data_IF_081750018816
#
_entry.id   IF_081750018816
#
_cell.length_a   1.000
_cell.length_b   1.000
_cell.length_c   1.000
_cell.angle_alpha   90.00
_cell.angle_beta   90.00
_cell.angle_gamma   90.00
#
_symmetry.space_group_name_H-M   'P 1'
#
loop_
_entity.id
_entity.type
_entity.pdbx_description
1 polymer ?
#
# COMPACT_ATOMS: atom_id res chain seq x y z
N UNK A 1 53.95 -13.54 27.19
CA UNK A 1 53.36 -13.28 25.59
C UNK A 1 52.37 -13.41 25.43
N UNK A 2 51.88 -11.77 25.54
CA UNK A 2 50.25 -11.06 25.58
C UNK A 2 50.47 -10.83 24.01
N UNK A 3 49.67 -11.49 23.50
CA UNK A 3 48.75 -11.07 22.06
C UNK A 3 48.05 -10.10 22.55
N UNK A 4 48.76 -8.60 21.88
CA UNK A 4 48.20 -7.64 21.89
C UNK A 4 47.05 -7.25 20.29
N UNK A 5 46.15 -7.64 20.51
CA UNK A 5 45.00 -7.58 19.06
C UNK A 5 44.71 -5.95 18.95
N UNK A 6 45.69 -5.15 17.93
CA UNK A 6 45.24 -4.26 17.65
C UNK A 6 43.76 -4.01 17.13
N UNK A 7 43.07 -3.14 17.77
CA UNK A 7 41.86 -2.87 16.78
C UNK A 7 42.26 -1.49 16.57
N UNK A 8 42.30 -2.36 14.42
CA UNK A 8 42.45 -1.08 13.57
C UNK A 8 41.52 -0.45 14.09
N UNK A 9 41.17 0.66 14.01
CA UNK A 9 39.86 2.15 14.19
C UNK A 9 39.47 2.14 12.31
N UNK A 10 38.79 1.78 12.00
CA UNK A 10 38.28 2.02 11.25
C UNK A 10 38.39 3.72 10.77
N UNK A 11 39.30 4.24 9.97
CA UNK A 11 38.95 5.98 9.68
C UNK A 11 37.19 6.32 9.16
N UNK A 12 37.44 7.32 9.55
CA UNK A 12 35.99 7.75 9.60
C UNK A 12 36.28 8.59 8.19
N UNK A 13 35.09 8.05 6.98
CA UNK A 13 35.13 8.41 5.51
C UNK A 13 34.50 10.39 6.00
N UNK A 14 35.14 11.17 5.12
CA UNK A 14 34.43 12.16 5.11
C UNK A 14 33.56 12.67 3.97
N UNK A 15 33.26 13.95 4.09
CA UNK A 15 32.03 14.46 3.59
C UNK A 15 32.16 13.98 2.13
N UNK A 16 33.03 14.75 1.59
CA UNK A 16 33.28 14.47 0.06
C UNK A 16 33.52 13.51 -0.42
N UNK A 17 34.21 12.03 0.18
CA UNK A 17 34.45 10.87 -0.40
C UNK A 17 33.01 9.82 -0.19
N UNK A 18 31.83 10.68 0.84
CA UNK A 18 30.56 9.68 0.73
C UNK A 18 29.59 10.66 -0.42
N UNK A 19 30.10 11.48 -0.25
CA UNK A 19 29.49 12.54 -2.06
C UNK A 19 29.93 11.76 -2.90
N UNK A 20 30.95 11.03 -3.34
CA UNK A 20 31.39 10.60 -4.55
C UNK A 20 30.74 9.29 -4.14
N UNK A 21 30.74 8.36 -3.20
CA UNK A 21 29.80 6.93 -2.66
C UNK A 21 28.52 6.55 -3.01
N UNK A 22 27.50 7.78 -2.35
CA UNK A 22 26.53 7.69 -2.99
C UNK A 22 25.66 7.39 -3.57
N UNK A 23 26.05 8.48 -4.34
CA UNK A 23 25.55 8.75 -6.10
C UNK A 23 25.83 7.62 -6.93
N UNK A 24 27.54 6.70 -6.70
CA UNK A 24 27.72 5.87 -7.32
C UNK A 24 26.88 4.45 -6.81
N UNK A 25 26.63 4.23 -5.84
CA UNK A 25 25.51 3.62 -4.87
C UNK A 25 24.11 3.23 -5.33
N UNK A 26 23.74 4.75 -5.69
CA UNK A 26 22.25 5.23 -6.10
C UNK A 26 22.45 4.44 -7.31
N UNK A 27 23.09 5.10 -8.36
CA UNK A 27 22.95 4.73 -9.73
C UNK A 27 23.10 3.55 -10.23
N UNK A 28 23.80 2.66 -9.13
CA UNK A 28 23.75 1.02 -9.69
C UNK A 28 22.67 0.51 -8.82
N UNK A 29 22.01 0.87 -7.59
CA UNK A 29 21.00 0.33 -7.43
C UNK A 29 19.70 0.57 -8.11
N UNK A 30 19.49 1.70 -8.78
CA UNK A 30 18.63 2.38 -9.62
C UNK A 30 18.69 2.00 -10.92
N UNK A 31 19.49 1.32 -11.40
CA UNK A 31 20.07 1.29 -12.70
C UNK A 31 20.09 2.65 -13.55
N UNK A 32 20.97 3.41 -12.83
CA UNK A 32 21.38 4.72 -13.91
C UNK A 32 22.52 4.77 -14.25
N UNK A 33 22.78 5.20 -15.01
CA UNK A 33 24.40 6.13 -15.68
C UNK A 33 24.89 6.37 -14.64
N UNK A 34 26.13 6.30 -14.31
CA UNK A 34 26.54 7.11 -13.07
C UNK A 34 26.87 8.43 -13.12
N UNK A 35 26.70 9.20 -14.24
CA UNK A 35 26.54 10.61 -14.81
C UNK A 35 25.37 10.98 -14.92
N UNK A 36 24.42 10.27 -14.67
CA UNK A 36 22.69 10.82 -14.99
C UNK A 36 22.38 10.91 -13.34
N UNK A 37 23.25 10.68 -12.15
CA UNK A 37 23.31 10.25 -10.93
C UNK A 37 23.61 11.56 -10.46
N UNK A 38 23.04 13.07 -9.82
CA UNK A 38 23.78 14.32 -9.35
C UNK A 38 23.58 14.13 -8.00
N UNK A 39 24.30 15.05 -6.80
CA UNK A 39 24.00 15.04 -5.73
C UNK A 39 22.74 16.14 -5.64
N UNK A 40 22.04 16.72 -6.68
CA UNK A 40 21.28 17.40 -6.99
C UNK A 40 19.89 16.71 -7.64
N UNK A 41 20.22 15.73 -7.96
CA UNK A 41 18.96 15.03 -8.22
C UNK A 41 18.24 14.09 -6.77
N UNK A 42 16.74 14.58 -7.43
CA UNK A 42 15.86 14.41 -6.38
C UNK A 42 15.18 13.22 -6.56
N UNK A 43 15.41 12.37 -5.40
CA UNK A 43 15.51 10.66 -5.92
C UNK A 43 13.79 10.22 -6.28
N UNK A 44 12.87 11.13 -5.76
CA UNK A 44 11.16 10.76 -6.39
C UNK A 44 11.47 11.20 -7.51
N UNK A 45 11.38 12.47 -7.38
CA UNK A 45 10.98 13.76 -9.17
C UNK A 45 12.03 12.78 -9.89
N UNK A 46 12.99 13.10 -9.99
CA UNK A 46 14.07 12.87 -10.85
C UNK A 46 14.67 11.40 -11.34
N UNK A 47 14.75 10.74 -10.43
CA UNK A 47 15.33 9.33 -10.44
C UNK A 47 14.07 8.23 -10.36
N UNK A 48 13.13 8.89 -9.72
CA UNK A 48 11.08 7.84 -10.41
C UNK A 48 11.75 6.95 -8.94
N UNK A 49 12.74 7.16 -8.04
CA UNK A 49 12.71 6.11 -6.82
C UNK A 49 11.05 5.98 -6.16
N UNK A 50 10.88 4.47 -5.83
CA UNK A 50 9.89 4.06 -5.25
C UNK A 50 10.01 3.89 -4.40
N UNK A 51 8.96 3.84 -2.87
CA UNK A 51 9.59 3.18 -1.70
C UNK A 51 10.12 2.32 -1.55
N UNK A 52 10.00 1.57 -2.64
CA UNK A 52 10.84 -0.27 -2.30
C UNK A 52 12.15 0.26 -2.76
N UNK A 53 12.59 0.63 -3.48
CA UNK A 53 13.72 1.14 -4.11
C UNK A 53 14.49 1.98 -2.91
N UNK A 54 13.56 2.75 -2.19
CA UNK A 54 14.51 3.44 -1.39
C UNK A 54 14.34 2.96 0.23
N UNK A 55 13.65 1.82 0.27
CA UNK A 55 13.89 0.71 1.57
C UNK A 55 15.23 0.20 0.96
N UNK A 56 15.73 -0.75 -0.21
CA UNK A 56 16.32 -0.99 -0.39
C UNK A 56 17.45 -0.28 -1.03
N UNK A 57 17.56 0.75 -1.46
CA UNK A 57 18.78 1.52 -0.87
C UNK A 57 19.27 1.87 0.32
N UNK A 58 18.24 2.32 1.36
CA UNK A 58 18.51 2.11 2.72
C UNK A 58 19.13 1.33 2.95
N UNK A 59 19.18 -0.42 2.81
CA UNK A 59 19.28 -0.89 2.92
C UNK A 59 21.08 -1.15 2.82
N UNK A 60 21.66 -1.15 1.38
CA UNK A 60 22.64 -0.84 1.04
C UNK A 60 23.31 -0.14 1.42
N UNK A 61 22.79 1.50 1.81
CA UNK A 61 23.68 2.19 1.86
C UNK A 61 23.76 1.85 3.63
N UNK A 62 23.14 1.10 4.33
CA UNK A 62 23.27 0.54 6.04
C UNK A 62 25.07 -0.50 5.52
N UNK A 63 24.45 -1.29 4.89
CA UNK A 63 25.29 -2.43 4.59
C UNK A 63 27.25 -1.77 4.07
N UNK A 64 26.77 -0.78 3.47
CA UNK A 64 28.19 -0.54 2.52
C UNK A 64 29.10 0.61 3.30
N UNK A 65 28.17 0.93 4.33
CA UNK A 65 28.79 1.99 5.17
C UNK A 65 28.63 1.89 7.10
N UNK A 66 28.54 0.68 7.12
CA UNK A 66 28.61 -0.37 8.02
C UNK A 66 27.46 0.51 9.42
N UNK A 67 26.47 1.45 9.00
CA UNK A 67 25.53 2.61 9.72
C UNK A 67 24.92 1.95 9.78
N UNK A 68 23.91 2.77 10.96
CA UNK A 68 21.73 2.48 10.83
C UNK A 68 21.36 4.02 10.46
N UNK A 69 20.84 3.78 9.53
CA UNK A 69 19.59 4.91 9.20
C UNK A 69 18.29 4.64 9.70
N UNK A 70 18.29 5.61 11.15
CA UNK A 70 16.60 5.83 12.15
C UNK A 70 15.51 6.07 10.77
N UNK A 71 15.01 5.18 11.08
CA UNK A 71 13.33 4.46 10.47
C UNK A 71 12.78 5.51 11.21
N UNK A 72 12.77 6.10 12.69
CA UNK A 72 11.75 6.94 13.61
C UNK A 72 11.86 8.48 12.78
N UNK A 73 10.63 9.49 12.99
CA UNK A 73 10.27 10.60 12.95
C UNK A 73 10.89 11.40 14.32
N UNK A 74 10.93 11.11 15.50
CA UNK A 74 11.74 11.27 16.61
C UNK A 74 13.35 11.36 16.27
N UNK A 75 14.03 10.80 15.60
CA UNK A 75 15.57 10.86 15.45
C UNK A 75 15.59 12.48 14.34
N UNK A 76 16.37 13.17 14.39
CA UNK A 76 16.73 14.55 14.12
C UNK A 76 17.15 14.15 12.38
N UNK A 77 17.47 12.72 12.14
CA UNK A 77 18.37 12.15 10.95
C UNK A 77 17.18 11.73 10.32
N UNK A 78 15.79 10.74 10.80
CA UNK A 78 14.75 10.21 10.17
C UNK A 78 13.89 11.31 9.78
N UNK A 79 13.71 12.08 10.70
CA UNK A 79 12.77 13.38 10.45
C UNK A 79 13.40 13.79 9.16
N UNK A 80 14.63 14.18 8.87
CA UNK A 80 15.45 15.24 7.73
C UNK A 80 15.32 14.16 6.49
N UNK A 81 14.74 12.70 6.43
CA UNK A 81 14.82 12.15 5.29
C UNK A 81 13.72 12.05 4.60
N UNK A 82 12.20 12.30 5.69
CA UNK A 82 10.96 12.44 5.20
C UNK A 82 10.31 13.41 5.21
N UNK A 83 11.31 14.50 5.64
CA UNK A 83 10.26 15.94 5.84
C UNK A 83 11.11 16.87 4.82
N UNK A 84 12.16 16.91 4.42
CA UNK A 84 12.83 17.25 3.70
C UNK A 84 12.06 17.14 1.99
N UNK A 85 11.21 18.22 1.61
CA UNK A 85 11.00 17.81 0.05
C UNK A 85 11.47 19.44 -0.51
N UNK A 86 11.77 19.32 -1.94
CA UNK A 86 12.52 17.91 -2.29
C UNK A 86 13.31 17.27 -1.83
N UNK A 87 13.68 16.24 -1.34
CA UNK A 87 14.78 14.74 -0.98
C UNK A 87 15.64 14.87 -1.77
N UNK A 88 17.14 15.18 -2.00
CA UNK A 88 18.00 14.98 -2.83
C UNK A 88 19.25 13.88 -2.82
N UNK A 89 19.63 13.53 -3.62
CA UNK A 89 20.85 12.70 -3.04
C UNK A 89 21.73 13.36 -2.31
N UNK A 90 22.54 14.53 -2.08
CA UNK A 90 23.14 15.28 -1.17
C UNK A 90 22.77 14.92 0.12
N UNK A 91 21.08 15.36 0.34
CA UNK A 91 20.71 14.96 1.65
C UNK A 91 20.71 13.06 2.07
N UNK A 92 21.11 12.77 1.58
CA UNK A 92 21.13 11.32 1.78
C UNK A 92 22.55 10.88 2.08
N UNK A 93 23.38 11.75 1.02
CA UNK A 93 24.87 11.49 1.53
C UNK A 93 25.35 12.17 2.55
N UNK A 94 24.37 13.73 3.44
CA UNK A 94 24.84 13.86 4.56
C UNK A 94 24.23 12.98 5.70
N UNK A 95 23.15 12.26 5.46
CA UNK A 95 22.71 11.34 6.79
C UNK A 95 23.39 10.40 6.47
N UNK A 96 23.84 9.61 5.65
CA UNK A 96 24.89 8.61 5.78
C UNK A 96 26.58 9.21 6.55
N UNK A 97 26.91 10.65 6.07
CA UNK A 97 27.82 11.01 6.58
C UNK A 97 27.70 11.41 8.73
N UNK A 98 26.49 11.85 9.21
CA UNK A 98 25.92 11.79 10.18
C UNK A 98 26.22 10.56 11.18
N UNK A 99 25.45 9.36 10.38
CA UNK A 99 25.54 8.41 10.64
C UNK A 99 27.09 7.43 11.15
N UNK A 100 28.02 7.68 9.89
CA UNK A 100 29.46 6.72 10.04
C UNK A 100 30.19 7.59 10.85
N UNK A 101 30.09 6.95 12.07
CA UNK A 101 31.18 7.67 13.32
C UNK A 101 30.47 7.73 14.65
N UNK A 102 29.11 7.61 14.54
CA UNK A 102 28.58 7.38 15.87
C UNK A 102 28.99 5.75 16.88
N UNK A 103 29.28 5.21 16.19
CA UNK A 103 30.20 3.92 16.51
C UNK A 103 28.97 2.84 16.97
N UNK A 104 27.63 2.92 16.88
CA UNK A 104 26.82 2.23 17.12
C UNK A 104 26.46 0.45 16.22
N UNK A 105 27.26 -0.54 16.92
CA UNK A 105 27.54 -1.87 16.29
C UNK A 105 25.99 -2.01 15.39
N UNK A 106 25.95 -2.32 13.94
CA UNK A 106 24.63 -2.37 13.97
C UNK A 106 24.43 -3.89 14.40
N UNK A 107 23.12 -4.06 15.30
CA UNK A 107 22.38 -4.87 15.20
C UNK A 107 21.22 -5.09 14.46
N UNK A 108 20.97 -5.72 13.49
CA UNK A 108 19.90 -5.73 12.13
C UNK A 108 18.42 -5.32 13.51
N UNK A 109 17.81 -4.33 13.24
CA UNK A 109 16.88 -4.14 14.75
C UNK A 109 15.63 -4.54 13.85
N UNK A 110 15.36 -5.14 12.52
CA UNK A 110 14.12 -5.44 12.55
C UNK A 110 12.98 -6.76 13.03
N UNK A 111 14.32 -7.26 13.97
CA UNK A 111 13.39 -8.22 15.04
C UNK A 111 13.45 -7.82 16.66
N UNK A 112 12.81 -6.73 16.33
CA UNK A 112 12.24 -6.62 17.53
C UNK A 112 11.07 -7.29 18.16
N UNK A 113 11.13 -8.35 19.30
CA UNK A 113 10.29 -9.06 19.85
C UNK A 113 9.18 -8.23 20.07
N UNK A 114 7.64 -8.55 19.66
CA UNK A 114 6.43 -7.60 19.90
C UNK A 114 6.79 -8.50 21.34
N UNK A 115 6.67 -7.83 22.43
CA UNK A 115 6.05 -8.48 23.92
C UNK A 115 5.01 -8.33 24.89
N UNK A 116 3.75 -7.74 23.66
CA UNK A 116 2.48 -7.69 23.98
C UNK A 116 1.49 -7.73 22.77
N UNK A 117 0.64 -8.71 22.54
CA UNK A 117 -0.61 -8.46 21.99
C UNK A 117 -1.25 -8.02 22.36
N UNK A 118 -2.06 -7.14 22.27
CA UNK A 118 -3.35 -6.09 22.56
C UNK A 118 -4.32 -7.52 22.90
N UNK A 119 -4.61 -8.19 23.78
CA UNK A 119 -6.04 -8.90 23.59
C UNK A 119 -6.98 -8.73 22.37
N UNK A 120 -7.21 -9.51 21.51
CA UNK A 120 -8.61 -9.13 20.74
C UNK A 120 -9.41 -8.61 22.06
N UNK A 121 -9.86 -7.17 21.18
CA UNK A 121 -11.17 -7.20 21.86
C UNK A 121 -11.99 -7.38 20.90
N UNK A 122 -12.94 -8.04 21.75
CA UNK A 122 -14.18 -8.33 20.90
C UNK A 122 -15.23 -7.24 20.35
N UNK A 123 -14.79 -6.59 19.40
CA UNK A 123 -15.24 -5.67 18.69
C UNK A 123 -17.29 -5.89 18.01
N UNK A 124 -17.04 -7.49 17.88
CA UNK A 124 -18.72 -7.59 17.24
C UNK A 124 -19.60 -8.18 18.81
N UNK A 125 -18.83 -8.42 19.64
CA UNK A 125 -20.04 -8.55 20.90
C UNK A 125 -20.34 -7.50 21.61
N UNK A 126 -19.20 -6.37 21.23
CA UNK A 126 -20.10 -5.34 22.16
C UNK A 126 -20.59 -4.53 21.35
N UNK A 127 -20.30 -4.25 20.01
CA UNK A 127 -21.56 -3.84 19.39
C UNK A 127 -22.97 -4.59 19.07
N UNK A 128 -24.00 -4.37 20.29
CA UNK A 128 -25.12 -5.10 20.33
C UNK A 128 -25.79 -4.46 19.45
N UNK A 129 -25.56 -4.00 18.07
CA UNK A 129 -26.40 -3.93 16.57
C UNK A 129 -26.90 -5.59 16.27
N UNK A 130 -28.02 -5.56 16.81
CA UNK A 130 -28.92 -6.69 16.02
C UNK A 130 -29.12 -6.24 14.35
N UNK A 131 -28.96 -6.67 13.72
CA UNK A 131 -28.87 -6.59 12.26
C UNK A 131 -30.62 -6.71 12.28
N UNK A 132 -31.00 -5.57 11.88
CA UNK A 132 -31.98 -5.82 11.30
C UNK A 132 -32.28 -5.27 10.07
N UNK A 133 -32.72 -7.00 9.33
CA UNK A 133 -33.10 -7.04 8.19
C UNK A 133 -33.59 -5.43 7.35
N UNK A 134 -32.55 -4.36 6.47
CA UNK A 134 -33.40 -3.97 6.04
C UNK A 134 -34.20 -4.09 4.26
N UNK A 135 -35.43 -3.22 4.71
CA UNK A 135 -36.62 -3.63 3.90
C UNK A 135 -36.37 -4.20 2.36
N UNK A 136 -36.80 -5.00 1.63
CA UNK A 136 -36.66 -5.36 0.28
C UNK A 136 -36.57 -4.13 -0.44
N UNK A 137 -35.45 -3.17 -0.23
CA UNK A 137 -35.06 -2.55 -1.50
C UNK A 137 -34.87 -3.23 -2.60
N UNK A 138 -35.83 -2.90 -3.92
CA UNK A 138 -35.03 -3.24 -5.18
C UNK A 138 -34.12 -3.41 -5.82
N UNK A 139 -32.99 -4.62 -5.90
CA UNK A 139 -31.51 -4.09 -6.13
C UNK A 139 -31.06 -3.63 -7.87
N UNK A 140 -30.24 -2.63 -7.72
CA UNK A 140 -30.20 -2.18 -9.03
C UNK A 140 -29.61 -3.17 -10.22
N UNK A 141 -30.07 -2.89 -11.56
CA UNK A 141 -29.21 -3.69 -12.58
C UNK A 141 -27.62 -4.08 -12.42
N UNK A 142 -27.20 -2.97 -11.62
CA UNK A 142 -25.55 -3.21 -11.40
C UNK A 142 -24.62 -4.31 -10.94
N UNK A 143 -25.78 -4.56 -9.44
CA UNK A 143 -25.90 -5.85 -8.64
C UNK A 143 -26.49 -7.12 -8.80
N UNK A 144 -26.30 -8.09 -7.98
CA UNK A 144 -26.88 -9.44 -8.09
C UNK A 144 -26.65 -9.91 -6.96
N UNK A 145 -27.81 -10.08 -5.97
CA UNK A 145 -27.20 -10.52 -5.00
C UNK A 145 -27.10 -11.97 -4.73
N UNK A 146 -25.98 -12.94 -4.25
CA UNK A 146 -25.80 -14.02 -3.75
C UNK A 146 -25.92 -14.49 -2.92
N UNK A 147 -25.66 -16.02 -2.77
CA UNK A 147 -26.05 -16.56 -1.40
C UNK A 147 -25.44 -15.97 -0.17
N UNK A 148 -25.54 -16.03 1.23
CA UNK A 148 -25.12 -14.89 2.51
C UNK A 148 -23.57 -16.16 3.08
N UNK A 149 -22.87 -15.44 3.19
CA UNK A 149 -21.94 -16.21 4.19
C UNK A 149 -21.86 -15.65 5.71
N UNK A 150 -22.14 -15.97 6.89
CA UNK A 150 -21.92 -16.02 7.99
C UNK A 150 -23.29 -14.53 8.08
N UNK A 151 -24.27 -15.20 7.60
CA UNK A 151 -24.92 -13.66 7.84
C UNK A 151 -25.26 -12.66 6.88
N UNK A 152 -23.43 -12.55 6.24
CA UNK A 152 -22.99 -11.06 5.47
C UNK A 152 -23.47 -11.25 3.63
N UNK A 153 -24.31 -10.33 3.31
CA UNK A 153 -25.03 -10.47 2.65
C UNK A 153 -24.12 -9.99 1.45
N UNK A 154 -23.92 -10.98 0.39
CA UNK A 154 -23.07 -10.84 -0.50
C UNK A 154 -23.49 -10.54 -2.19
N UNK A 155 -23.20 -10.03 -2.97
CA UNK A 155 -23.04 -9.69 -4.55
C UNK A 155 -22.31 -9.76 -5.33
N UNK A 156 -22.88 -9.92 -6.51
CA UNK A 156 -21.66 -10.14 -7.60
C UNK A 156 -21.89 -8.56 -8.52
N UNK A 157 -20.99 -7.60 -8.66
CA UNK A 157 -21.11 -6.53 -9.64
C UNK A 157 -21.33 -7.13 -11.18
N UNK A 158 -21.95 -6.68 -11.72
CA UNK A 158 -22.61 -7.10 -12.94
C UNK A 158 -21.56 -6.29 -14.04
N UNK A 159 -20.99 -4.78 -13.92
CA UNK A 159 -19.62 -4.76 -14.67
C UNK A 159 -18.85 -5.77 -15.07
N UNK A 160 -17.97 -6.24 -13.85
CA UNK A 160 -16.65 -6.46 -13.67
C UNK A 160 -16.61 -7.68 -13.56
N UNK A 161 -17.53 -8.38 -12.65
CA UNK A 161 -18.15 -9.86 -11.79
C UNK A 161 -17.28 -10.03 -10.36
N UNK A 162 -16.63 -8.73 -10.24
CA UNK A 162 -16.35 -8.64 -8.35
C UNK A 162 -17.47 -8.94 -7.73
N UNK A 163 -17.02 -10.03 -6.66
CA UNK A 163 -18.11 -10.70 -5.82
C UNK A 163 -17.78 -9.14 -4.23
N UNK A 164 -18.90 -8.56 -3.90
CA UNK A 164 -18.50 -7.80 -3.40
C UNK A 164 -19.61 -8.21 -1.61
N UNK A 165 -19.11 -7.70 -0.51
CA UNK A 165 -19.84 -8.52 0.54
C UNK A 165 -20.37 -6.63 1.29
N UNK A 166 -21.65 -6.62 1.41
CA UNK A 166 -22.43 -5.69 2.50
C UNK A 166 -22.18 -5.70 3.82
N UNK A 167 -21.16 -4.03 3.91
CA UNK A 167 -20.75 -4.03 5.77
C UNK A 167 -22.14 -2.95 6.07
N UNK A 168 -22.22 -3.33 7.56
CA UNK A 168 -23.34 -2.50 7.69
C UNK A 168 -23.03 -1.15 8.51
N UNK A 169 -23.98 -0.43 8.60
CA UNK A 169 -23.52 1.09 9.35
C UNK A 169 -22.94 0.76 11.02
N UNK A 170 -21.71 1.15 11.02
CA UNK A 170 -21.09 0.98 12.25
C UNK A 170 -20.41 2.16 13.00
N UNK A 171 -20.52 1.98 14.05
CA UNK A 171 -19.66 3.01 15.18
C UNK A 171 -18.12 2.17 15.06
N UNK A 172 -17.31 2.36 14.97
CA UNK A 172 -16.13 1.83 14.89
C UNK A 172 -14.91 2.85 15.67
N UNK A 173 -14.00 1.94 15.89
CA UNK A 173 -12.52 2.69 16.83
C UNK A 173 -11.59 2.72 15.19
N UNK A 174 -11.06 3.46 14.68
CA UNK A 174 -9.70 3.52 13.98
C UNK A 174 -8.59 4.54 14.27
N UNK A 175 -7.48 3.80 14.13
CA UNK A 175 -6.32 4.57 14.93
C UNK A 175 -6.17 3.85 16.04
N UNK A 176 -4.82 4.41 16.26
CA UNK A 176 -4.08 3.35 17.60
C UNK A 176 -3.71 3.88 18.53
N UNK A 177 -3.45 3.49 19.47
CA UNK A 177 -2.81 4.47 21.21
C UNK A 177 -1.70 3.93 21.74
N UNK A 178 -1.14 3.07 20.70
CA UNK A 178 0.15 2.28 21.19
C UNK A 178 1.04 3.21 21.14
N UNK A 179 2.04 3.78 22.30
CA UNK A 179 3.05 4.80 21.72
C UNK A 179 4.43 4.32 20.91
N UNK A 180 4.04 2.68 20.38
CA UNK A 180 5.03 2.53 19.62
C UNK A 180 5.07 2.80 18.39
N UNK A 181 3.49 3.52 17.82
CA UNK A 181 3.08 2.58 16.67
C UNK A 181 3.37 4.38 16.25
N UNK A 182 3.40 5.06 14.95
CA UNK A 182 3.63 6.01 14.29
C UNK A 182 2.73 7.31 14.71
N UNK A 183 2.76 8.85 14.69
CA UNK A 183 2.08 9.70 15.21
C UNK A 183 1.17 9.43 14.35
N UNK A 184 1.20 9.40 12.98
CA UNK A 184 0.13 9.25 11.81
C UNK A 184 -1.04 8.10 11.92
N UNK A 185 -0.97 7.22 12.95
CA UNK A 185 -1.57 6.25 13.37
C UNK A 185 -2.62 6.89 14.17
N UNK A 186 -2.27 7.74 15.62
CA UNK A 186 -2.76 8.59 16.34
C UNK A 186 -3.68 9.45 15.98
N UNK A 187 -4.27 9.80 17.53
CA UNK A 187 -4.98 8.60 18.28
C UNK A 187 -6.00 8.10 18.01
N UNK A 188 -6.30 6.92 18.55
CA UNK A 188 -7.23 5.83 18.26
C UNK A 188 -8.30 6.61 18.54
N UNK A 189 -9.54 6.76 17.96
CA UNK A 189 -11.00 7.63 17.87
C UNK A 189 -11.92 7.06 17.63
N UNK A 190 -13.76 7.22 17.71
CA UNK A 190 -14.43 6.73 17.37
C UNK A 190 -14.98 7.34 16.23
N UNK A 191 -15.31 6.41 15.16
CA UNK A 191 -15.59 7.18 13.90
C UNK A 191 -17.39 6.16 13.62
N UNK A 192 -18.50 6.75 12.96
CA UNK A 192 -19.36 6.44 12.35
C UNK A 192 -19.09 6.49 11.14
N UNK A 193 -19.96 5.35 10.50
CA UNK A 193 -19.31 4.98 9.26
C UNK A 193 -20.84 4.08 8.29
N UNK A 194 -21.55 4.92 7.12
CA UNK A 194 -22.76 4.12 7.07
C UNK A 194 -22.30 3.34 6.07
N UNK A 195 -23.26 2.13 5.78
CA UNK A 195 -23.53 0.73 5.13
C UNK A 195 -22.83 1.20 3.90
N UNK A 196 -21.89 0.64 3.38
CA UNK A 196 -21.10 0.09 2.09
C UNK A 196 -20.94 -1.45 1.43
N UNK A 197 -20.85 -1.43 0.27
CA UNK A 197 -20.41 -2.70 -1.02
C UNK A 197 -19.01 -2.39 -0.97
N UNK A 198 -17.96 -3.48 -0.51
CA UNK A 198 -17.09 -3.52 -0.74
C UNK A 198 -16.36 -4.98 -1.19
N UNK A 199 -15.28 -4.80 -2.41
CA UNK A 199 -15.11 -6.07 -3.05
C UNK A 199 -14.18 -6.55 -2.20
N UNK A 200 -14.70 -8.41 -2.50
CA UNK A 200 -14.29 -9.55 -1.39
C UNK A 200 -12.74 -9.66 -1.57
N UNK A 201 -11.83 -9.44 -2.89
CA UNK A 201 -10.81 -9.49 -3.09
C UNK A 201 -10.19 -8.01 -3.96
N UNK A 202 -9.13 -7.72 -3.82
CA UNK A 202 -8.43 -7.00 -4.61
C UNK A 202 -8.47 -7.04 -6.07
N UNK A 203 -8.72 -6.13 -6.72
CA UNK A 203 -9.21 -6.51 -8.41
C UNK A 203 -8.45 -7.02 -9.04
N UNK A 204 -8.87 -7.76 -9.32
CA UNK A 204 -7.73 -9.17 -10.30
C UNK A 204 -7.51 -7.98 -11.91
N UNK A 205 -6.49 -8.68 -12.42
CA UNK A 205 -5.84 -8.46 -13.54
C UNK A 205 -6.64 -8.60 -14.88
N UNK A 206 -7.61 -9.74 -14.42
CA UNK A 206 -8.85 -9.94 -15.43
C UNK A 206 -9.85 -9.25 -15.57
N UNK A 207 -10.29 -8.54 -14.76
CA UNK A 207 -11.37 -7.63 -14.16
C UNK A 207 -10.83 -6.16 -14.62
N UNK A 208 -9.46 -5.74 -14.42
CA UNK A 208 -8.95 -4.60 -14.94
C UNK A 208 -8.87 -4.81 -16.70
N UNK A 209 -8.20 -5.59 -17.61
CA UNK A 209 -8.53 -5.96 -18.63
C UNK A 209 -9.72 -5.93 -19.56
N UNK A 210 -10.81 -6.59 -18.66
CA UNK A 210 -12.30 -6.30 -18.88
C UNK A 210 -12.96 -5.08 -19.12
N UNK A 211 -12.43 -4.10 -18.15
CA UNK A 211 -12.44 -2.53 -17.83
C UNK A 211 -12.08 -2.10 -19.03
N UNK A 212 -10.60 -2.00 -20.11
CA UNK A 212 -10.31 -1.13 -20.69
C UNK A 212 -10.36 -1.74 -22.04
N UNK A 213 -11.07 -2.88 -22.20
CA UNK A 213 -11.48 -3.55 -23.18
C UNK A 213 -13.47 -3.09 -23.49
N UNK A 214 -13.80 -2.66 -22.95
CA UNK A 214 -15.06 -2.06 -22.69
C UNK A 214 -15.22 -0.68 -22.84
N UNK A 215 -14.13 0.10 -22.95
CA UNK A 215 -14.32 1.73 -23.20
C UNK A 215 -13.31 1.93 -24.35
N UNK A 216 -13.45 3.04 -24.35
CA UNK A 216 -12.49 3.70 -25.88
C UNK A 216 -11.98 4.93 -24.60
N UNK A 217 -10.42 4.16 -24.99
CA UNK A 217 -8.67 4.58 -24.99
C UNK A 217 -7.88 5.28 -25.08
N UNK A 218 -7.65 6.43 -24.99
CA UNK A 218 -5.72 6.89 -25.54
C UNK A 218 -4.94 6.74 -25.01
N UNK A 219 -3.74 7.25 -25.71
CA UNK A 219 -2.61 6.68 -25.35
C UNK A 219 -2.19 7.77 -23.90
N UNK A 220 -3.14 8.81 -24.25
CA UNK A 220 -2.78 10.16 -22.53
C UNK A 220 -3.34 9.27 -21.40
N UNK A 221 -4.85 8.35 -21.44
CA UNK A 221 -4.87 7.29 -20.29
C UNK A 221 -3.91 6.21 -20.22
N UNK A 222 -3.37 5.48 -20.89
CA UNK A 222 -2.42 4.67 -20.32
C UNK A 222 -1.23 5.30 -19.74
N UNK A 223 -0.88 6.32 -20.43
CA UNK A 223 0.46 7.26 -19.99
C UNK A 223 -0.15 7.42 -18.25
N UNK A 224 -1.05 8.57 -18.35
CA UNK A 224 -1.74 8.62 -16.50
C UNK A 224 -1.93 7.07 -15.79
N UNK A 225 -2.67 5.68 -16.16
CA UNK A 225 -2.79 4.73 -15.34
C UNK A 225 -1.71 4.16 -15.24
N UNK A 226 -1.00 2.88 -16.19
CA UNK A 226 0.06 2.56 -16.21
C UNK A 226 0.99 2.17 -17.30
N UNK A 227 0.62 2.93 -18.50
CA UNK A 227 2.33 3.30 -18.93
C UNK A 227 3.36 3.08 -18.17
N UNK A 228 4.60 2.56 -18.12
CA UNK A 228 5.90 2.70 -18.17
C UNK A 228 6.80 3.31 -18.92
N UNK A 229 7.61 3.79 -19.05
CA UNK A 229 8.65 4.07 -20.02
C UNK A 229 9.48 3.23 -20.26
N UNK A 230 9.71 3.19 -21.66
CA UNK A 230 10.44 1.95 -22.56
C UNK A 230 11.94 0.99 -21.70
N UNK A 231 12.36 2.15 -20.83
CA UNK A 231 13.55 1.69 -20.53
C UNK A 231 13.06 1.41 -19.03
N UNK A 232 11.51 1.33 -18.86
CA UNK A 232 11.46 1.03 -17.30
C UNK A 232 11.88 -0.16 -16.72
N UNK A 233 12.82 -0.99 -16.04
CA UNK A 233 12.61 -2.43 -15.48
C UNK A 233 11.54 -2.84 -15.17
N UNK A 234 10.45 -2.42 -14.79
CA UNK A 234 9.20 -2.94 -14.58
C UNK A 234 8.41 -3.06 -15.45
N UNK A 235 8.53 -2.78 -16.97
CA UNK A 235 7.84 -3.52 -17.79
C UNK A 235 8.16 -4.90 -18.32
N UNK A 236 8.81 -5.56 -17.55
CA UNK A 236 8.45 -6.93 -17.55
C UNK A 236 7.72 -7.87 -16.55
N UNK A 237 7.35 -6.88 -15.14
CA UNK A 237 6.28 -7.32 -14.79
C UNK A 237 5.25 -6.84 -14.98
N UNK A 238 4.69 -5.89 -15.71
CA UNK A 238 3.68 -5.55 -15.98
C UNK A 238 2.38 -6.36 -16.32
N UNK A 239 1.36 -6.64 -15.62
CA UNK A 239 0.69 -8.15 -15.72
C UNK A 239 -0.37 -7.66 -16.77
N UNK A 240 -0.21 -7.17 -17.56
CA UNK A 240 -1.30 -6.89 -18.97
C UNK A 240 -0.48 -6.72 -20.12
N UNK A 241 -0.98 -6.91 -20.69
CA UNK A 241 -0.08 -6.87 -22.22
C UNK A 241 -1.81 -6.43 -23.54
N UNK A 242 -1.25 -5.60 -24.42
CA UNK A 242 -2.39 -5.19 -25.54
C UNK A 242 -2.07 -6.59 -26.79
N UNK A 243 -2.59 -7.28 -26.90
CA UNK A 243 -2.61 -8.52 -28.42
C UNK A 243 -3.98 -8.27 -29.56
N UNK A 244 -3.59 -7.99 -30.53
CA UNK A 244 -4.46 -7.52 -31.54
C UNK A 244 -5.25 -6.73 -31.14
N UNK A 245 -5.26 -5.91 -30.62
CA UNK A 245 -6.33 -4.61 -30.50
C UNK A 245 -7.19 -5.44 -28.98
N UNK A 246 -6.66 -6.23 -28.03
CA UNK A 246 -7.29 -6.48 -27.03
C UNK A 246 -6.42 -6.48 -26.00
N UNK A 247 -6.74 -5.92 -24.80
CA UNK A 247 -6.36 -5.85 -23.55
C UNK A 247 -6.25 -7.44 -22.83
N UNK A 248 -5.33 -8.28 -22.84
CA UNK A 248 -5.22 -9.53 -21.89
C UNK A 248 -4.10 -9.38 -20.79
N UNK A 249 -4.58 -10.65 -19.55
CA UNK A 249 -3.58 -10.54 -18.85
C UNK A 249 -2.24 -11.52 -19.48
N UNK A 250 -1.23 -11.41 -19.49
CA UNK A 250 -0.03 -11.71 -19.11
C UNK A 250 -0.12 -13.54 -18.34
N UNK A 251 0.20 -14.88 -19.40
CA UNK A 251 -0.49 -15.87 -19.04
C UNK A 251 0.15 -15.88 -17.38
N UNK A 252 -0.29 -16.51 -17.06
CA UNK A 252 -0.56 -16.57 -15.19
C UNK A 252 -0.51 -15.68 -14.34
N UNK A 253 -1.49 -14.50 -14.81
CA UNK A 253 -1.59 -13.35 -14.02
C UNK A 253 -2.71 -13.36 -13.88
N UNK A 254 -4.00 -13.86 -14.61
CA UNK A 254 -5.09 -13.74 -14.89
C UNK A 254 -5.65 -13.19 -13.22
N UNK A 255 -5.43 -14.15 -12.56
CA UNK A 255 -5.97 -14.02 -10.93
C UNK A 255 -5.37 -13.09 -10.10
N UNK A 256 -3.88 -12.50 -10.40
CA UNK A 256 -3.28 -12.03 -9.93
C UNK A 256 -3.77 -10.73 -9.60
N UNK A 257 -4.02 -10.03 -8.52
CA UNK A 257 -4.17 -8.32 -8.17
C UNK A 257 -3.42 -7.26 -9.28
N UNK A 258 -4.11 -6.19 -10.12
CA UNK A 258 -3.74 -5.65 -11.19
C UNK A 258 -2.63 -4.87 -9.67
N UNK A 259 -1.39 -4.48 -10.41
CA UNK A 259 -0.41 -4.02 -9.78
C UNK A 259 -0.07 -3.03 -10.73
N UNK A 260 0.88 -2.14 -10.37
CA UNK A 260 1.66 -1.53 -11.87
C UNK A 260 0.77 -0.39 -11.81
N UNK A 261 -0.36 0.21 -11.47
CA UNK A 261 -1.61 0.94 -11.79
C UNK A 261 -1.68 2.43 -10.83
N UNK A 262 -1.59 3.14 -11.90
CA UNK A 262 -1.73 4.71 -10.72
C UNK A 262 -2.74 4.60 -9.85
N UNK A 263 -3.01 5.97 -8.94
CA UNK A 263 -3.95 5.88 -8.43
C UNK A 263 -5.59 6.85 -9.30
N UNK A 264 -4.88 7.17 -10.35
CA UNK A 264 -5.97 7.59 -11.66
C UNK A 264 -6.60 6.02 -12.69
N UNK A 265 -5.80 5.72 -12.73
CA UNK A 265 -6.22 3.91 -13.16
C UNK A 265 -7.17 3.39 -12.52
N UNK A 266 -6.63 2.84 -10.98
CA UNK A 266 -7.81 2.80 -9.82
C UNK A 266 -8.52 3.39 -10.01
N UNK A 267 -8.61 5.08 -9.95
CA UNK A 267 -10.02 5.76 -9.95
C UNK A 267 -10.95 5.62 -10.83
N UNK A 268 -10.42 5.44 -12.27
CA UNK A 268 -11.21 5.48 -13.63
C UNK A 268 -12.44 4.16 -13.75
N UNK A 269 -11.17 2.82 -13.22
CA UNK A 269 -11.58 1.51 -12.90
C UNK A 269 -13.14 1.45 -11.83
N UNK A 270 -12.65 2.63 -10.64
CA UNK A 270 -13.86 2.36 -9.68
C UNK A 270 -15.15 3.27 -10.12
N UNK A 271 -14.80 4.40 -11.17
CA UNK A 271 -15.71 4.69 -11.61
C UNK A 271 -16.99 3.98 -12.93
N UNK A 272 -16.16 3.33 -13.67
CA UNK A 272 -16.74 2.52 -14.37
C UNK A 272 -17.37 1.20 -13.58
N UNK A 273 -16.65 0.85 -13.26
CA UNK A 273 -17.31 -0.60 -12.16
C UNK A 273 -18.96 -0.33 -11.40
N UNK A 274 -18.71 1.30 -10.83
CA UNK A 274 -19.58 1.75 -10.48
C UNK A 274 -21.03 2.73 -11.37
N UNK A 275 -20.96 1.85 -12.78
CA UNK A 275 -21.39 2.48 -13.52
C UNK A 275 -21.61 4.31 -13.80
N UNK A 276 -20.51 4.84 -13.40
CA UNK A 276 -20.05 6.30 -13.67
C UNK A 276 -19.01 6.45 -14.89
N UNK A 277 -18.93 8.49 -14.88
CA UNK A 277 -18.25 8.65 -16.31
C UNK A 277 -16.68 8.11 -15.90
N UNK A 278 -16.24 7.13 -15.99
CA UNK A 278 -15.00 6.90 -16.03
C UNK A 278 -13.85 8.04 -16.75
N UNK A 279 -14.18 9.12 -17.56
CA UNK A 279 -13.26 10.23 -17.91
C UNK A 279 -13.42 10.69 -16.89
N UNK A 280 -14.13 11.59 -15.62
CA UNK A 280 -13.93 11.94 -14.48
C UNK A 280 -12.73 11.28 -13.56
N UNK A 281 -11.60 10.38 -13.81
CA UNK A 281 -10.87 9.83 -13.32
C UNK A 281 -9.99 10.76 -12.73
N UNK A 282 -9.92 11.82 -12.79
CA UNK A 282 -8.96 13.19 -11.88
C UNK A 282 -9.45 13.46 -10.99
N UNK A 283 -10.91 13.63 -10.78
CA UNK A 283 -11.74 14.60 -9.93
C UNK A 283 -12.49 13.88 -8.58
N UNK A 284 -12.88 14.51 -7.86
CA UNK A 284 -13.64 13.48 -7.02
C UNK A 284 -15.18 13.53 -7.56
N UNK A 285 -15.88 12.61 -7.59
CA UNK A 285 -15.94 11.55 -6.85
C UNK A 285 -14.72 10.44 -6.81
N UNK A 286 -14.61 9.33 -6.52
CA UNK A 286 -13.90 8.08 -6.03
C UNK A 286 -14.46 6.80 -5.60
N UNK A 287 -14.39 5.67 -6.09
CA UNK A 287 -15.47 4.71 -5.61
C UNK A 287 -14.17 3.63 -4.99
N UNK A 288 -12.53 3.92 -4.48
CA UNK A 288 -11.73 3.68 -3.93
C UNK A 288 -12.08 3.66 -2.38
N UNK A 289 -12.04 2.94 -1.32
CA UNK A 289 -12.48 3.12 -0.26
C UNK A 289 -11.62 4.46 0.29
N UNK A 290 -11.87 4.85 1.55
CA UNK A 290 -11.36 6.01 2.37
C UNK A 290 -10.85 4.83 3.37
N UNK A 291 -9.69 5.62 3.92
CA UNK A 291 -8.81 5.25 5.08
C UNK A 291 -9.85 4.40 6.42
N UNK A 292 -10.84 5.28 6.37
CA UNK A 292 -12.01 4.58 7.71
C UNK A 292 -12.50 3.26 7.23
N UNK A 293 -13.06 3.58 6.04
CA UNK A 293 -13.61 2.22 5.51
C UNK A 293 -12.74 1.53 4.74
N UNK A 294 -11.37 1.38 4.80
CA UNK A 294 -10.61 0.47 4.04
C UNK A 294 -10.36 -0.22 5.67
N UNK A 295 -9.90 0.09 7.17
CA UNK A 295 -9.43 -0.13 8.21
C UNK A 295 -10.66 -0.57 8.88
N UNK A 296 -12.13 -0.47 8.78
CA UNK A 296 -13.11 -0.89 9.05
C UNK A 296 -13.01 -2.51 8.53
N UNK A 297 -13.11 -2.62 7.49
CA UNK A 297 -13.27 -3.44 6.83
C UNK A 297 -11.76 -4.74 6.82
N UNK A 298 -10.94 -4.62 7.07
CA UNK A 298 -9.93 -4.77 7.16
C UNK A 298 -9.79 -5.29 8.44
N UNK A 299 -10.71 -5.08 9.81
CA UNK A 299 -10.58 -5.68 10.82
C UNK A 299 -10.72 -7.03 11.27
N UNK A 300 -9.49 -7.59 12.15
CA UNK A 300 -9.22 -8.88 12.52
C UNK A 300 -8.34 -10.00 11.60
N UNK A 301 -8.10 -8.95 10.02
CA UNK A 301 -7.06 -9.34 9.12
C UNK A 301 -5.46 -9.62 9.48
N UNK A 302 -5.05 -9.65 10.23
CA UNK A 302 -4.00 -9.05 11.07
C UNK A 302 -3.98 -9.77 12.38
N UNK A 303 -2.62 -10.82 12.33
CA UNK A 303 -2.58 -11.90 13.89
C UNK A 303 -0.74 -12.03 13.38
N UNK A 304 -0.49 -11.23 14.09
CA UNK A 304 0.96 -11.70 14.06
C UNK A 304 1.53 -12.55 15.07
N UNK A 305 0.78 -13.25 15.58
CA UNK A 305 0.96 -14.39 16.43
C UNK A 305 1.00 -15.34 15.47
N UNK A 306 0.36 -15.56 14.68
CA UNK A 306 0.42 -17.02 13.41
C UNK A 306 1.16 -16.90 12.46
N UNK A 307 2.42 -15.77 12.49
CA UNK A 307 3.84 -16.89 12.00
C UNK A 307 4.30 -17.49 13.21
N UNK A 308 4.19 -17.72 14.35
CA UNK A 308 5.05 -18.35 15.17
C UNK A 308 5.10 -19.20 15.25
N UNK A 309 3.82 -20.61 14.87
CA UNK A 309 3.59 -21.62 14.99
C UNK A 309 3.93 -22.96 13.51
N UNK A 310 5.19 -22.11 13.07
CA UNK A 310 5.58 -23.21 11.32
C UNK A 310 4.26 -23.34 10.65
N UNK A 311 2.68 -23.14 10.74
CA UNK A 311 2.23 -23.05 9.30
C UNK A 311 2.68 -21.59 8.99
N UNK A 312 2.33 -22.35 7.26
CA UNK A 312 2.04 -21.13 6.23
C UNK A 312 1.60 -20.22 7.09
N UNK A 313 1.96 -18.49 6.60
CA UNK A 313 1.61 -17.69 7.24
C UNK A 313 0.36 -17.55 6.12
N UNK A 314 -0.42 -16.82 6.97
CA UNK A 314 -1.83 -16.55 6.94
C UNK A 314 -1.94 -15.52 6.05
N UNK A 315 -0.75 -14.53 5.56
CA UNK A 315 -0.81 -13.62 4.80
C UNK A 315 0.54 -13.55 3.83
N UNK A 316 0.90 -12.94 2.92
CA UNK A 316 1.39 -12.87 2.15
C UNK A 316 2.88 -11.54 2.33
N UNK A 317 3.62 -11.81 2.99
CA UNK A 317 4.52 -10.45 2.93
C UNK A 317 5.83 -10.70 3.56
N UNK A 318 6.55 -10.12 3.30
CA UNK A 318 7.97 -9.99 3.31
C UNK A 318 8.93 -11.12 2.59
N UNK A 319 8.46 -11.66 1.57
CA UNK A 319 8.90 -12.63 0.34
C UNK A 319 9.58 -12.44 -0.69
N UNK A 320 9.79 -10.81 -0.67
CA UNK A 320 11.30 -10.45 -1.67
C UNK A 320 12.31 -10.71 -1.26
N UNK A 321 13.19 -11.16 -2.20
CA UNK A 321 14.77 -11.78 -2.43
C UNK A 321 15.37 -10.68 -3.06
N UNK A 322 16.22 -9.55 -2.23
CA UNK A 322 16.63 -8.81 -2.52
C UNK A 322 17.70 -9.23 -4.04
N UNK A 323 17.60 -8.26 -5.04
CA UNK A 323 18.61 -8.74 -6.27
C UNK A 323 18.06 -9.90 -6.96
N UNK A 324 16.42 -10.28 -6.81
CA UNK A 324 15.84 -11.28 -7.90
C UNK A 324 15.14 -10.19 -8.73
N UNK A 325 15.29 -10.35 -9.77
CA UNK A 325 14.23 -9.97 -11.29
C UNK A 325 13.24 -10.86 -11.40
N UNK A 326 11.54 -10.47 -10.78
CA UNK A 326 10.80 -11.14 -11.09
C UNK A 326 10.14 -10.26 -12.64
N UNK A 327 9.31 -11.57 -13.27
CA UNK A 327 8.56 -11.49 -14.43
C UNK A 327 6.95 -11.25 -14.11
N UNK A 328 5.70 -10.95 -14.83
CA UNK A 328 4.38 -10.39 -14.05
C UNK A 328 4.36 -11.89 -13.35
N UNK A 329 4.02 -13.21 -13.80
CA UNK A 329 3.95 -14.43 -13.54
C UNK A 329 4.64 -15.07 -12.64
N UNK A 330 5.90 -14.51 -11.88
CA UNK A 330 6.72 -15.17 -10.79
C UNK A 330 6.68 -14.18 -9.66
N UNK A 331 6.28 -12.91 -9.60
CA UNK A 331 6.13 -12.07 -8.32
C UNK A 331 5.88 -13.14 -7.20
N UNK A 332 6.01 -12.88 -6.14
CA UNK A 332 5.65 -13.15 -5.04
C UNK A 332 3.94 -12.99 -4.69
N UNK A 333 3.35 -12.76 -5.50
CA UNK A 333 1.57 -12.16 -5.18
C UNK A 333 0.79 -13.41 -5.27
N UNK A 334 -0.06 -13.10 -4.50
CA UNK A 334 -0.64 -14.54 -4.08
C UNK A 334 -2.13 -14.25 -5.16
N UNK A 335 -2.86 -15.04 -5.49
CA UNK A 335 -3.73 -14.99 -6.51
C UNK A 335 -5.08 -14.11 -5.66
N UNK A 336 -5.96 -13.70 -6.62
CA UNK A 336 -6.84 -12.89 -5.13
C UNK A 336 -7.95 -13.19 -4.96
N UNK A 337 -7.99 -14.75 -5.60
CA UNK A 337 -9.11 -16.24 -4.65
C UNK A 337 -8.65 -16.61 -3.62
N UNK A 338 -7.29 -17.03 -2.86
CA UNK A 338 -6.67 -17.44 -2.06
C UNK A 338 -7.11 -16.81 -0.62
N UNK A 339 -7.68 -17.71 -0.06
CA UNK A 339 -8.12 -16.82 1.43
C UNK A 339 -6.92 -16.60 2.19
N UNK A 340 -6.10 -15.67 2.14
CA UNK A 340 -4.93 -14.95 2.97
C UNK A 340 -5.31 -13.65 3.18
N UNK A 341 -4.92 -13.19 4.45
CA UNK A 341 -4.91 -11.98 5.38
C UNK A 341 -6.73 -11.53 4.93
N UNK A 342 -7.24 -12.81 5.94
CA UNK A 342 -8.52 -12.45 5.82
C UNK A 342 -9.30 -11.52 6.97
N UNK A 343 -10.09 -10.67 6.53
CA UNK A 343 -10.68 -10.15 7.76
C UNK A 343 -11.80 -11.04 8.55
N UNK A 344 -12.41 -10.45 9.47
CA UNK A 344 -12.91 -10.90 9.86
C UNK A 344 -14.82 -10.92 9.11
N UNK A 345 -14.96 -9.85 8.08
CA UNK A 345 -16.40 -9.72 7.24
C UNK A 345 -15.34 -11.05 5.95
N UNK A 346 -14.48 -11.52 6.01
CA UNK A 346 -14.39 -12.86 5.04
C UNK A 346 -13.87 -11.93 3.79
N UNK A 347 -13.11 -10.64 3.99
CA UNK A 347 -12.04 -10.37 3.02
C UNK A 347 -11.01 -10.57 2.51
N UNK A 348 -10.58 -10.78 1.74
CA UNK A 348 -9.00 -11.47 1.34
C UNK A 348 -8.01 -10.33 1.49
N UNK A 349 -7.06 -10.61 1.39
CA UNK A 349 -5.98 -9.77 1.40
C UNK A 349 -5.97 -8.64 2.14
N UNK A 350 -6.70 -8.43 3.15
CA UNK A 350 -6.73 -7.08 4.05
C UNK A 350 -5.30 -6.87 4.64
N UNK A 351 -4.53 -7.89 4.55
CA UNK A 351 -2.90 -7.31 5.17
C UNK A 351 -2.14 -8.41 4.47
N UNK A 352 -1.41 -7.62 3.57
CA UNK A 352 -0.47 -8.01 3.04
C UNK A 352 -0.83 -8.25 1.46
N UNK A 353 0.20 -9.07 0.53
CA UNK A 353 0.00 -9.27 -0.71
C UNK A 353 0.36 -8.13 -1.76
N UNK A 354 -0.71 -6.67 -1.52
CA UNK A 354 -0.07 -5.97 -2.36
C UNK A 354 -0.91 -4.68 -1.49
N UNK A 355 -0.37 -3.57 -1.33
CA UNK A 355 -1.20 -1.96 -0.62
C UNK A 355 -2.12 -1.76 -1.62
N UNK A 356 -3.43 -1.27 -1.02
CA UNK A 356 -4.54 -0.72 -1.75
C UNK A 356 -4.25 0.78 -1.54
N UNK A 357 -4.77 1.13 -2.82
CA UNK A 357 -4.72 2.55 -3.17
C UNK A 357 -6.37 3.02 -2.38
N UNK A 358 -6.53 4.01 -1.42
CA UNK A 358 -7.43 4.76 -1.10
C UNK A 358 -7.90 6.15 -1.31
N UNK A 359 -9.00 6.01 -1.32
CA UNK A 359 -9.51 8.00 -1.81
C UNK A 359 -8.92 9.01 -0.62
N UNK A 360 -8.44 9.08 0.21
CA UNK A 360 -8.09 10.38 0.75
C UNK A 360 -6.58 10.80 -0.19
N UNK A 361 -6.46 11.83 0.41
CA UNK A 361 -5.75 12.35 0.61
C UNK A 361 -4.88 11.91 1.94
N UNK A 362 -3.35 11.88 1.77
CA UNK A 362 -2.72 11.37 3.07
C UNK A 362 -2.48 12.62 3.33
N UNK A 363 -2.33 12.80 5.27
CA UNK A 363 -2.21 13.94 5.80
C UNK A 363 -1.88 13.09 7.14
N UNK A 364 -0.44 13.22 7.75
CA UNK A 364 0.33 13.04 9.14
C UNK A 364 -1.16 12.76 10.09
N UNK A 365 -1.32 14.32 10.66
CA UNK A 365 -2.22 14.75 11.56
C UNK A 365 -3.68 14.17 11.00
N UNK A 366 -4.01 13.88 9.89
CA UNK A 366 -5.41 13.72 9.47
C UNK A 366 -6.25 13.37 11.29
N UNK A 367 -5.99 12.04 11.49
CA UNK A 367 -6.41 11.41 12.90
C UNK A 367 -6.04 12.52 14.11
N UNK A 368 -5.71 13.39 13.93
CA UNK A 368 -5.49 14.39 15.00
C UNK A 368 -6.67 15.63 14.76
N UNK A 369 -7.10 15.65 13.92
CA UNK A 369 -7.74 16.64 13.44
C UNK A 369 -9.35 16.40 13.81
N UNK A 370 -10.20 17.58 13.92
CA UNK A 370 -11.73 17.30 14.46
C UNK A 370 -12.56 16.35 13.09
N UNK A 371 -12.14 17.13 11.98
CA UNK A 371 -12.67 16.22 10.52
C UNK A 371 -12.30 14.51 10.60
N UNK A 372 -11.28 13.91 11.15
CA UNK A 372 -11.80 12.69 11.45
C UNK A 372 -12.61 12.18 12.22
N UNK A 373 -13.35 12.33 12.96
CA UNK A 373 -14.32 12.17 13.94
C UNK A 373 -15.58 12.82 13.65
N UNK A 374 -15.62 13.21 12.20
CA UNK A 374 -17.47 13.11 11.48
C UNK A 374 -17.72 11.98 11.16
N UNK A 375 -18.91 12.11 10.69
CA UNK A 375 -19.65 10.53 10.20
C UNK A 375 -18.50 10.50 8.73
N UNK A 376 -18.69 9.32 8.37
CA UNK A 376 -17.79 8.95 7.05
C UNK A 376 -16.43 9.86 6.18
N UNK A 377 -15.63 9.81 7.71
CA UNK A 377 -14.78 10.78 7.53
C UNK A 377 -14.00 10.48 6.15
N UNK A 378 -13.78 11.51 5.20
CA UNK A 378 -12.74 11.34 4.26
C UNK A 378 -11.91 12.71 4.46
N UNK A 379 -10.16 12.78 4.03
CA UNK A 379 -9.39 13.83 4.19
C UNK A 379 -9.35 14.41 2.37
N UNK A 380 -10.28 15.02 2.02
CA UNK A 380 -10.43 15.80 0.37
C UNK A 380 -9.35 16.96 0.25
N UNK A 381 -8.41 17.39 1.14
CA UNK A 381 -7.80 18.37 0.88
C UNK A 381 -6.35 17.86 0.30
N UNK A 382 -6.34 18.63 -0.51
CA UNK A 382 -5.08 17.82 -1.44
C UNK A 382 -4.03 18.25 -1.28
N UNK A 383 -2.84 17.19 -0.67
CA UNK A 383 -1.78 17.00 -0.46
C UNK A 383 -0.67 16.59 -1.17
N UNK A 384 -1.29 16.46 -2.83
CA UNK A 384 -0.25 15.60 -3.64
C UNK A 384 0.23 14.39 -3.40
N UNK A 385 -0.61 13.96 -2.09
CA UNK A 385 -0.34 12.40 -2.00
C UNK A 385 -1.44 11.63 -1.43
N UNK A 386 -1.72 10.30 -2.36
CA UNK A 386 -2.78 9.54 -2.29
C UNK A 386 -2.23 8.39 -0.60
N UNK A 387 -3.80 8.34 0.15
CA UNK A 387 -3.48 7.18 0.98
C UNK A 387 -3.30 5.65 0.65
N UNK A 388 -2.36 5.09 1.26
CA UNK A 388 -2.45 3.32 0.75
C UNK A 388 -2.40 2.74 1.89
N UNK A 389 -3.30 1.49 2.33
CA UNK A 389 -3.06 0.26 3.34
C UNK A 389 -2.66 -0.68 2.73
N UNK A 390 -2.39 -1.64 4.20
CA UNK A 390 -2.36 -2.93 3.81
C UNK A 390 -1.45 -4.28 3.80
N UNK A 391 -0.46 -3.16 3.71
CA UNK A 391 0.75 -3.35 3.44
C UNK A 391 1.26 -4.58 2.06
N UNK A 392 1.85 -5.44 2.17
CA UNK A 392 2.13 -6.13 0.89
C UNK A 392 3.14 -6.84 1.03
N UNK A 393 3.71 -7.75 -0.23
CA UNK A 393 4.73 -9.14 -0.34
C UNK A 393 5.69 -8.77 -0.14
N UNK A 394 6.12 -7.12 0.01
CA UNK A 394 7.70 -6.32 -0.01
C UNK A 394 7.15 -5.84 1.97
N UNK A 395 8.25 -5.37 2.35
CA UNK A 395 8.23 -5.13 3.72
C UNK A 395 8.04 -5.73 4.63
N UNK A 396 8.58 -5.52 6.21
CA UNK A 396 8.36 -5.96 7.43
C UNK A 396 6.97 -6.24 7.54
N UNK A 397 6.67 -7.23 7.91
CA UNK A 397 5.10 -7.65 8.57
C UNK A 397 4.10 -6.55 9.29
N UNK A 398 4.72 -5.76 9.97
CA UNK A 398 4.64 -4.93 10.60
C UNK A 398 3.89 -3.62 9.89
N UNK A 399 3.78 -3.49 8.59
CA UNK A 399 3.36 -2.67 7.42
C UNK A 399 2.04 -3.35 7.34
N UNK A 400 1.92 -4.41 7.87
CA UNK A 400 0.30 -5.06 7.10
C UNK A 400 -0.84 -4.61 8.52
N UNK A 401 -0.62 -4.27 9.33
CA UNK A 401 -1.15 -4.10 10.31
C UNK A 401 -2.65 -3.34 9.71
N UNK A 402 -3.68 -3.02 10.05
CA UNK A 402 -4.59 -2.68 9.79
C UNK A 402 -4.86 -1.19 9.94
N UNK A 403 -4.24 -0.30 10.81
CA UNK A 403 -4.00 0.83 11.16
C UNK A 403 -2.50 1.50 11.02
N UNK A 404 -1.95 0.97 10.11
CA UNK A 404 -0.63 1.14 9.64
C UNK A 404 -1.39 2.13 8.74
N UNK A 405 -0.33 3.66 8.48
CA UNK A 405 -1.08 4.52 7.45
C UNK A 405 0.17 4.84 6.40
N UNK A 406 0.04 5.16 5.32
CA UNK A 406 0.87 5.49 4.39
C UNK A 406 0.46 6.07 3.21
N UNK A 407 1.16 7.49 2.08
CA UNK A 407 0.79 8.07 1.30
C UNK A 407 2.22 7.75 0.55
N UNK A 408 1.26 8.45 -1.05
CA UNK A 408 2.54 8.09 -2.09
C UNK A 408 1.90 8.91 -3.45
N UNK A 409 2.42 9.09 -4.29
CA UNK A 409 1.81 10.11 -5.41
C UNK A 409 0.85 9.48 -6.13
N UNK A 410 -0.17 10.43 -6.55
CA UNK A 410 -0.99 9.72 -7.61
C UNK A 410 -0.69 8.85 -8.59
N UNK A 411 0.77 9.43 -9.50
CA UNK A 411 0.98 8.63 -10.72
C UNK A 411 1.90 7.36 -10.52
N UNK A 412 2.55 7.55 -8.66
CA UNK A 412 3.15 6.14 -9.20
C UNK A 412 2.60 5.01 -9.21
N UNK A 413 3.26 4.27 -9.71
CA UNK A 413 3.18 2.29 -10.29
C UNK A 413 3.88 1.79 -9.18
N UNK A 414 3.49 0.71 -8.65
CA UNK A 414 3.84 0.63 -8.01
C UNK A 414 3.89 -1.22 -8.28
N UNK A 415 4.84 -2.34 -8.11
CA UNK A 415 4.97 -3.66 -7.81
C UNK A 415 4.27 -4.64 -7.13
N UNK A 416 4.15 -3.96 -5.93
CA UNK A 416 3.33 -3.79 -4.60
C UNK A 416 2.02 -3.35 -4.10
N UNK A 417 1.70 -2.36 -5.32
CA UNK A 417 0.37 -1.40 -5.04
C UNK A 417 -0.89 -1.77 -6.22
N UNK A 418 -2.01 -2.08 -5.71
CA UNK A 418 -3.09 -2.39 -6.24
C UNK A 418 -4.15 -1.65 -5.70
N UNK A 419 -5.72 -2.18 -5.76
CA UNK A 419 -6.84 -1.62 -5.35
C UNK A 419 -7.90 -2.06 -5.33
N UNK A 420 -9.20 -2.15 -4.51
CA UNK A 420 -9.89 -2.46 -4.60
C UNK A 420 -11.30 -1.26 -4.80
N UNK A 421 -12.73 -2.07 -5.11
CA UNK A 421 -13.34 -1.10 -5.06
C UNK A 421 -14.56 -1.07 -4.15
N UNK A 422 -15.07 0.14 -3.15
CA UNK A 422 -16.69 0.16 -2.88
C UNK A 422 -17.36 0.66 -3.57
N UNK A 423 -18.96 0.97 -3.39
CA UNK A 423 -20.00 1.27 -3.97
C UNK A 423 -21.06 1.24 -2.84
N UNK A 424 -21.37 2.60 -2.83
CA UNK A 424 -22.11 2.96 -2.03
C UNK A 424 -24.12 2.35 -1.92
N UNK A 425 -24.62 2.00 -0.62
CA UNK A 425 -25.64 1.02 -0.66
C UNK A 425 -27.16 1.87 -1.59
N UNK A 426 -27.05 3.46 -1.42
CA UNK A 426 -27.90 4.32 -2.36
C UNK A 426 -28.14 3.46 -3.84
N UNK A 427 -26.46 2.98 -4.20
CA UNK A 427 -26.89 2.33 -5.65
C UNK A 427 -27.97 1.03 -5.71
N UNK A 428 -27.89 0.53 -4.38
CA UNK A 428 -28.64 -0.56 -4.52
C UNK A 428 -30.46 -0.25 -4.34
N UNK A 429 -30.86 1.06 -4.96
CA UNK A 429 -32.22 1.21 -5.07
C UNK A 429 -32.65 2.74 -4.74
N UNK A 430 -32.65 3.87 -5.63
CA UNK A 430 -33.93 4.21 -6.32
C UNK A 430 -33.95 4.06 -7.94
N UNK A 431 -35.03 3.61 -8.25
CA UNK A 431 -35.66 3.92 -9.23
C UNK A 431 -36.62 4.99 -9.00
#
# INVERSE_FOLDING_TARGET
MTNSRSIQTERRLDLATIEQLVPDLVAKQLGFERDEVLLSSRLIEDLGCDSLELIELIMELEDQFNITIPDKFDDPVGKSMFTRSPFCIRDLAEIVYLQHGTGTPVRSGWHRKITSSPKPVALFTQLGGRWTPESTKTIPALFEELDRKDDIRQFRRRSDGMRCFLLPTATVEVGNNDPDVPLDERPAHSVQIDSFLIDAEPVSTTAYCRFLNSIETTEKEWLDWFQLAENDDRIRQMPIVLTDGSWQPVVGSESMPMVLVSWFGANAYSLWANGKQWTEYQTNPSFLPTEVQWEYAASGAFDPSASKDHQEPSFVYAQHEPGKHYEAHTMPIADVHIPMGVSRVHLHHMAGNVWHWCRDWFAEDFYQRAESRNANPVNSIETGIRSERGGSWVGPVDLCRPTYRRGRTPLARGRCLGFRCVSPVELLGTV
#
